data_IF_090705514648
#
_entry.id   IF_090705514648
#
_cell.length_a   1.000
_cell.length_b   1.000
_cell.length_c   1.000
_cell.angle_alpha   90.00
_cell.angle_beta   90.00
_cell.angle_gamma   90.00
#
_symmetry.space_group_name_H-M   'P 1'
#
loop_
_entity.id
_entity.type
_entity.pdbx_description
1 polymer ?
#
# COMPACT_ATOMS: atom_id res chain seq x y z
N UNK A 1 -2.25 -2.21 12.10
CA UNK A 1 -2.76 -1.69 11.38
C UNK A 1 -2.29 0.10 11.36
N UNK A 2 -2.81 0.76 12.79
CA UNK A 2 -2.23 1.89 12.89
C UNK A 2 -0.65 2.64 12.46
N UNK A 3 0.06 1.84 13.05
CA UNK A 3 1.49 1.84 12.54
C UNK A 3 1.76 2.00 11.48
N UNK A 4 1.45 0.79 10.37
CA UNK A 4 1.80 0.76 9.45
C UNK A 4 1.02 2.23 8.55
N UNK A 5 0.26 2.47 8.40
CA UNK A 5 -0.76 3.88 7.79
C UNK A 5 -0.11 4.90 8.22
N UNK A 6 0.33 5.14 9.47
CA UNK A 6 1.01 6.20 10.15
C UNK A 6 2.22 6.51 9.32
N UNK A 7 3.41 5.73 8.99
CA UNK A 7 4.49 5.14 8.09
C UNK A 7 3.90 5.85 7.20
N UNK A 8 3.07 5.49 6.02
CA UNK A 8 2.71 5.85 4.85
C UNK A 8 2.08 6.88 5.09
N UNK A 9 1.43 7.55 5.81
CA UNK A 9 0.94 9.64 6.27
C UNK A 9 2.41 9.93 6.49
N UNK A 10 2.94 9.55 7.00
CA UNK A 10 4.66 10.47 7.60
C UNK A 10 5.42 10.27 5.85
N UNK A 11 5.26 9.62 5.26
CA UNK A 11 6.28 9.14 4.02
C UNK A 11 6.15 10.48 3.14
N UNK A 12 4.47 11.00 3.21
CA UNK A 12 3.81 12.12 2.25
C UNK A 12 4.96 13.16 2.79
N UNK A 13 5.05 14.17 3.50
CA UNK A 13 5.48 15.23 4.29
C UNK A 13 7.15 14.85 3.88
N UNK A 14 7.36 14.23 3.84
CA UNK A 14 8.88 13.52 3.51
C UNK A 14 9.38 13.32 2.26
N UNK A 15 8.65 13.20 1.22
CA UNK A 15 8.21 13.27 0.07
C UNK A 15 8.12 14.95 -0.61
N UNK A 16 7.32 15.74 -0.23
CA UNK A 16 7.43 17.15 -0.26
C UNK A 16 8.30 17.81 0.01
N UNK A 17 9.12 17.34 1.32
CA UNK A 17 10.42 18.30 1.73
C UNK A 17 11.77 17.62 0.87
N UNK A 18 11.46 16.91 0.09
CA UNK A 18 12.79 16.16 -0.33
C UNK A 18 13.85 16.64 -1.23
N UNK A 19 14.83 17.11 -0.92
CA UNK A 19 16.28 17.95 -1.78
C UNK A 19 16.69 17.26 -2.60
N UNK A 20 16.99 15.65 -2.20
CA UNK A 20 17.77 14.95 -2.93
C UNK A 20 17.26 13.53 -3.29
N UNK A 21 18.29 12.84 -4.25
CA UNK A 21 17.54 11.84 -4.17
C UNK A 21 17.45 10.27 -3.43
N UNK A 22 18.61 10.48 -2.37
CA UNK A 22 18.62 9.42 -1.22
C UNK A 22 17.45 10.03 -0.51
N UNK A 23 17.24 11.17 -0.29
CA UNK A 23 16.07 11.79 0.40
C UNK A 23 14.98 10.81 0.51
N UNK A 24 14.54 10.99 -1.38
CA UNK A 24 13.36 10.56 -1.95
C UNK A 24 13.38 9.00 -2.02
N UNK A 25 14.50 8.29 -2.04
CA UNK A 25 14.66 6.39 -1.80
C UNK A 25 13.93 6.39 -0.43
N UNK A 26 14.93 7.41 1.22
CA UNK A 26 14.50 7.02 2.48
C UNK A 26 13.03 6.76 2.30
N UNK A 27 12.15 8.15 1.92
CA UNK A 27 10.93 8.63 2.04
C UNK A 27 10.20 7.18 1.45
N UNK A 28 11.16 6.51 -0.21
CA UNK A 28 10.25 5.49 -0.61
C UNK A 28 10.52 4.01 0.13
N UNK A 29 11.30 4.40 0.59
CA UNK A 29 11.36 2.63 1.91
C UNK A 29 10.45 2.64 2.77
N UNK A 30 10.47 4.08 3.79
CA UNK A 30 9.73 4.00 4.27
C UNK A 30 7.77 4.19 4.19
N UNK A 31 7.59 4.39 3.07
CA UNK A 31 6.54 4.02 2.17
C UNK A 31 6.32 2.16 1.94
N UNK A 32 6.94 1.74 1.81
CA UNK A 32 7.21 0.48 1.25
C UNK A 32 6.96 -0.31 2.89
N UNK A 33 7.79 -0.07 3.75
CA UNK A 33 7.53 -0.33 5.12
C UNK A 33 6.28 -0.25 5.43
N UNK A 34 5.85 0.67 5.58
CA UNK A 34 4.21 1.17 6.29
C UNK A 34 3.48 -0.04 5.20
N UNK A 35 3.18 -0.04 3.73
CA UNK A 35 2.39 -1.06 3.36
C UNK A 35 2.58 -2.21 3.65
N UNK A 36 3.87 -2.76 3.78
CA UNK A 36 4.34 -4.26 4.48
C UNK A 36 3.48 -4.78 5.78
N UNK A 37 4.02 -3.78 6.61
CA UNK A 37 3.21 -3.38 7.60
C UNK A 37 1.65 -3.93 7.96
N UNK A 38 1.48 -3.05 7.06
CA UNK A 38 -0.12 -2.48 7.17
C UNK A 38 -1.37 -3.80 6.61
N UNK A 39 -0.69 -4.70 5.42
CA UNK A 39 -1.08 -5.76 4.54
C UNK A 39 -2.16 -6.55 5.54
N UNK A 40 -1.44 -7.18 5.97
CA UNK A 40 -2.04 -8.70 7.21
C UNK A 40 -2.92 -8.08 7.81
N UNK A 41 -2.63 -7.09 9.15
CA UNK A 41 -3.87 -6.71 10.29
C UNK A 41 -4.80 -6.25 9.55
N UNK A 42 -4.67 -5.28 8.41
CA UNK A 42 -6.37 -4.86 7.53
C UNK A 42 -7.07 -5.79 6.95
N UNK A 43 -6.28 -7.12 6.42
CA UNK A 43 -7.05 -8.31 5.70
C UNK A 43 -7.17 -8.96 7.19
N UNK A 44 -6.89 -9.17 8.21
CA UNK A 44 -7.47 -9.62 9.57
C UNK A 44 -8.80 -9.25 9.58
N UNK A 45 -8.59 -8.09 9.58
CA UNK A 45 -9.73 -6.99 10.36
C UNK A 45 -11.06 -7.46 9.20
N UNK A 46 -10.75 -7.36 8.09
CA UNK A 46 -11.68 -7.15 7.45
C UNK A 46 -12.28 -8.39 7.17
N UNK A 47 -11.36 -10.21 7.60
CA UNK A 47 -11.65 -11.71 7.98
C UNK A 47 -13.08 -11.80 9.35
N UNK A 48 -11.92 -10.97 10.27
CA UNK A 48 -12.70 -10.58 11.50
C UNK A 48 -14.03 -10.09 11.70
N UNK A 49 -14.53 -8.87 10.78
CA UNK A 49 -15.53 -8.28 10.90
C UNK A 49 -16.83 -8.77 9.57
N UNK A 50 -16.24 -9.54 8.81
CA UNK A 50 -17.08 -10.23 7.56
C UNK A 50 -17.77 -11.52 8.25
N UNK A 51 -19.23 -11.63 8.22
CA UNK A 51 -19.73 -12.92 8.32
C UNK A 51 -18.64 -14.20 7.04
N UNK A 52 -18.38 -15.00 7.67
CA UNK A 52 -17.88 -16.76 7.05
C UNK A 52 -18.52 -16.52 5.17
N UNK A 53 -19.61 -16.24 5.07
CA UNK A 53 -20.77 -16.79 3.60
C UNK A 53 -20.22 -15.29 3.01
N UNK A 54 -19.93 -14.28 3.58
CA UNK A 54 -19.47 -13.07 2.83
C UNK A 54 -18.19 -12.52 2.52
N UNK A 55 -16.81 -13.26 3.11
CA UNK A 55 -15.54 -13.01 3.63
C UNK A 55 -15.51 -12.54 1.76
N UNK A 56 -15.67 -13.39 0.78
CA UNK A 56 -15.10 -13.40 -0.59
C UNK A 56 -15.94 -11.65 -1.00
N UNK A 57 -17.36 -11.67 -1.13
CA UNK A 57 -17.46 -10.31 -1.52
C UNK A 57 -17.03 -9.14 -0.81
N UNK A 58 -16.45 -9.67 0.94
CA UNK A 58 -16.03 -8.34 1.89
C UNK A 58 -14.75 -8.10 1.26
N UNK A 59 -13.62 -9.39 1.12
CA UNK A 59 -12.43 -8.57 0.15
C UNK A 59 -12.43 -8.73 -1.50
N UNK A 60 -13.51 -8.85 -1.82
CA UNK A 60 -13.84 -8.37 -3.35
C UNK A 60 -14.09 -6.94 -3.39
N UNK A 61 -15.11 -6.41 -2.27
CA UNK A 61 -15.31 -4.80 -1.99
C UNK A 61 -13.97 -3.74 -1.90
N UNK A 62 -13.18 -4.49 -1.28
CA UNK A 62 -11.93 -4.17 -0.64
C UNK A 62 -11.08 -3.77 -2.03
N UNK A 63 -10.92 -4.60 -2.81
CA UNK A 63 -10.05 -4.64 -3.84
C UNK A 63 -10.66 -4.04 -5.07
N UNK A 64 -12.09 -3.61 -5.28
CA UNK A 64 -12.47 -2.75 -6.27
C UNK A 64 -12.02 -1.43 -5.90
N UNK A 65 -12.48 -1.41 -4.41
CA UNK A 65 -11.64 0.25 -3.75
C UNK A 65 -10.41 0.59 -4.27
N UNK A 66 -9.86 -0.39 -3.28
CA UNK A 66 -8.12 -0.01 -3.71
C UNK A 66 -8.36 -0.09 -6.14
N UNK A 67 -8.64 -0.54 -6.18
CA UNK A 67 -8.30 -0.31 -7.85
C UNK A 67 -9.15 1.18 -8.48
N UNK A 68 -9.96 1.40 -7.87
CA UNK A 68 -10.73 2.97 -7.69
C UNK A 68 -9.68 3.82 -7.55
N UNK A 69 -9.25 3.84 -6.13
CA UNK A 69 -8.18 4.75 -5.37
C UNK A 69 -7.19 4.96 -6.50
N UNK A 70 -6.64 3.42 -6.73
CA UNK A 70 -5.20 3.34 -7.81
C UNK A 70 -5.44 4.45 -9.18
N UNK A 71 -6.95 3.75 -9.65
CA UNK A 71 -7.24 4.60 -10.99
C UNK A 71 -7.28 6.26 -10.46
N UNK A 72 -8.12 6.84 -9.77
CA UNK A 72 -8.63 7.95 -9.34
C UNK A 72 -7.08 9.04 -8.76
N UNK A 73 -6.23 8.40 -8.07
CA UNK A 73 -5.28 9.11 -7.79
C UNK A 73 -4.23 9.53 -8.79
N UNK A 74 -3.86 9.21 -9.76
CA UNK A 74 -3.24 9.58 -10.63
C UNK A 74 -3.99 10.62 -11.33
N UNK A 75 -5.46 10.37 -11.73
CA UNK A 75 -6.00 11.79 -12.69
C UNK A 75 -6.41 12.50 -11.44
N UNK A 76 -6.23 12.89 -10.12
CA UNK A 76 -6.32 14.14 -9.44
C UNK A 76 -5.16 14.34 -9.12
N UNK A 77 -3.77 14.01 -9.05
CA UNK A 77 -2.37 14.07 -9.20
C UNK A 77 -2.19 15.07 -10.16
N UNK A 78 -2.71 14.60 -11.72
CA UNK A 78 -2.22 15.29 -12.71
C UNK A 78 -3.47 16.52 -13.32
N UNK A 79 -4.51 16.07 -12.41
CA UNK A 79 -5.49 18.02 -12.17
C UNK A 79 -4.93 18.51 -11.24
N UNK A 80 -4.28 18.48 -10.11
CA UNK A 80 -3.56 19.49 -9.11
C UNK A 80 -2.25 20.07 -9.84
N UNK A 81 -1.59 19.11 -10.73
CA UNK A 81 -0.63 19.30 -11.31
C UNK A 81 -0.74 20.48 -12.54
N UNK A 82 -1.70 20.20 -13.37
CA UNK A 82 -2.43 21.78 -14.23
C UNK A 82 -2.90 22.62 -13.83
N UNK A 83 -3.11 22.68 -12.51
CA UNK A 83 -3.76 23.40 -11.33
C UNK A 83 -2.61 24.60 -10.86
N UNK A 84 -1.65 23.63 -10.26
CA UNK A 84 -0.14 24.33 -9.32
C UNK A 84 1.19 24.55 -10.70
N UNK A 85 0.86 24.70 -11.82
CA UNK A 85 1.92 25.20 -12.75
C UNK A 85 3.15 24.06 -12.82
N UNK A 86 2.99 22.55 -12.39
CA UNK A 86 3.57 21.59 -12.01
C UNK A 86 4.08 21.40 -10.70
N UNK A 87 4.23 22.13 -9.54
CA UNK A 87 4.47 21.94 -8.45
C UNK A 87 4.77 20.56 -8.09
N UNK A 88 4.99 19.46 -7.98
CA UNK A 88 5.07 18.68 -7.27
C UNK A 88 4.86 18.82 -5.94
N UNK A 89 5.60 19.40 -5.27
CA UNK A 89 6.03 19.93 -3.56
C UNK A 89 4.03 19.97 -3.36
N UNK A 90 3.38 21.04 -3.95
CA UNK A 90 2.42 21.33 -4.17
C UNK A 90 1.49 20.26 -3.85
N UNK A 91 1.28 19.14 -4.55
CA UNK A 91 0.39 18.11 -4.57
C UNK A 91 1.06 16.89 -3.39
N UNK A 92 1.87 17.26 -3.21
CA UNK A 92 2.21 16.22 -2.39
C UNK A 92 1.85 16.75 -0.59
N UNK A 93 1.81 18.12 -0.82
CA UNK A 93 1.08 18.33 0.81
C UNK A 93 -0.45 18.56 0.71
N UNK A 94 -0.80 18.26 -0.58
CA UNK A 94 -2.24 17.69 -0.89
C UNK A 94 -2.93 16.77 -0.41
N UNK A 95 -1.73 15.75 -1.00
CA UNK A 95 -2.22 13.72 -0.85
C UNK A 95 -1.87 14.06 1.24
N UNK A 96 -1.46 14.94 1.98
CA UNK A 96 -1.00 14.74 3.02
C UNK A 96 -2.61 14.47 3.73
N UNK A 97 -3.32 15.24 3.74
CA UNK A 97 -4.98 15.92 3.57
C UNK A 97 -5.97 13.72 3.36
N UNK A 98 -5.91 13.24 2.37
CA UNK A 98 -6.09 12.17 2.37
C UNK A 98 -5.49 11.29 3.50
N UNK A 99 -3.95 10.95 3.25
CA UNK A 99 -3.48 10.09 3.53
C UNK A 99 -3.64 10.41 5.73
N UNK A 100 -3.75 11.78 6.30
CA UNK A 100 -4.08 11.47 7.94
C UNK A 100 -5.28 11.32 7.84
N UNK A 101 -6.11 11.45 7.28
CA UNK A 101 -7.49 11.23 7.42
C UNK A 101 -8.00 9.60 7.43
N UNK A 102 -7.28 8.80 6.69
CA UNK A 102 -7.23 7.28 6.37
C UNK A 102 -6.73 7.04 7.97
N UNK A 103 -5.43 7.74 8.40
CA UNK A 103 -5.03 7.14 10.07
C UNK A 103 -6.13 7.66 10.23
N UNK A 104 -6.78 8.74 10.88
CA UNK A 104 -7.67 9.16 11.80
C UNK A 104 -8.94 8.19 11.91
N UNK A 105 -9.28 7.96 10.51
CA UNK A 105 -11.01 7.21 10.64
C UNK A 105 -10.25 5.63 11.13
N UNK A 106 -9.10 5.35 10.92
CA UNK A 106 -9.03 4.35 11.63
C UNK A 106 -8.45 3.80 12.79
N UNK A 107 -8.01 5.06 13.52
CA UNK A 107 -7.75 5.40 14.86
C UNK A 107 -9.34 5.33 15.68
N UNK A 108 -9.90 6.06 15.19
CA UNK A 108 -11.39 6.47 15.47
C UNK A 108 -12.89 6.28 15.23
N UNK A 109 -12.53 5.43 14.19
CA UNK A 109 -13.75 4.68 13.20
C UNK A 109 -14.02 3.44 13.08
N UNK A 110 -12.98 2.69 13.50
CA UNK A 110 -12.34 1.35 13.94
C UNK A 110 -12.62 0.27 15.17
N UNK A 111 -13.27 0.04 15.34
CA UNK A 111 -13.12 -0.65 16.94
C UNK A 111 -13.07 -2.32 16.67
N UNK A 112 -11.95 -3.00 17.15
CA UNK A 112 -10.99 -3.78 17.09
C UNK A 112 -12.49 -4.65 17.54
N UNK A 113 -12.77 -5.74 17.27
CA UNK A 113 -13.47 -7.22 17.79
C UNK A 113 -12.97 -7.64 19.17
N UNK A 114 -13.81 -7.53 20.26
CA UNK A 114 -13.41 -8.15 21.34
C UNK A 114 -13.54 -9.55 21.48
N UNK A 115 -11.56 -10.03 21.14
CA UNK A 115 -11.37 -11.35 21.29
C UNK A 115 -11.66 -11.93 22.74
N UNK A 116 -11.95 -13.12 22.27
CA UNK A 116 -12.73 -14.30 23.60
C UNK A 116 -10.52 -14.34 24.07
N UNK A 117 -10.99 -14.01 25.62
CA UNK A 117 -9.59 -14.15 26.24
C UNK A 117 -9.72 -15.47 26.74
N UNK A 118 -8.45 -15.82 26.30
CA UNK A 118 -7.75 -17.33 25.90
C UNK A 118 -7.00 -18.02 24.89
N UNK A 119 -7.30 -16.85 23.61
CA UNK A 119 -6.80 -17.34 22.42
C UNK A 119 -5.78 -16.85 22.46
N UNK A 120 -4.59 -18.31 23.14
CA UNK A 120 -3.18 -18.11 22.74
C UNK A 120 -2.66 -17.38 20.96
N UNK A 121 -2.19 -16.95 21.19
CA UNK A 121 -1.17 -16.11 19.84
C UNK A 121 -0.25 -17.18 19.59
N UNK A 122 -1.04 -17.86 18.98
CA UNK A 122 0.08 -18.77 18.12
C UNK A 122 1.14 -17.96 16.59
N UNK A 123 2.42 -17.66 16.66
CA UNK A 123 2.63 -17.01 15.75
C UNK A 123 2.43 -18.23 14.29
N UNK A 124 1.72 -17.66 13.55
CA UNK A 124 1.70 -17.94 12.27
C UNK A 124 2.70 -18.59 11.32
N UNK A 125 3.45 -17.92 11.41
CA UNK A 125 5.12 -17.61 10.59
C UNK A 125 6.08 -18.24 11.86
N UNK A 126 5.64 -19.09 12.20
CA UNK A 126 6.47 -20.24 13.18
C UNK A 126 7.78 -21.19 12.21
N UNK A 127 8.96 -21.37 12.23
CA UNK A 127 9.37 -22.39 11.42
C UNK A 127 8.84 -23.77 11.54
N UNK A 128 8.05 -24.01 12.69
CA UNK A 128 7.13 -25.23 12.94
C UNK A 128 6.30 -25.57 11.71
N UNK A 129 5.68 -24.46 11.66
CA UNK A 129 3.97 -24.70 11.06
C UNK A 129 5.05 -23.85 9.15
N UNK A 130 5.55 -23.31 8.98
CA UNK A 130 6.08 -23.11 7.77
C UNK A 130 7.08 -24.69 7.45
N UNK A 131 7.42 -25.75 7.97
CA UNK A 131 7.86 -27.06 7.57
C UNK A 131 6.60 -27.88 7.41
N UNK A 132 5.13 -27.42 7.78
CA UNK A 132 3.97 -27.84 7.51
C UNK A 132 3.51 -27.65 6.20
N UNK A 133 3.86 -26.62 5.63
CA UNK A 133 3.38 -26.56 4.07
C UNK A 133 3.86 -28.08 2.91
N UNK A 134 2.96 -27.54 2.21
CA UNK A 134 3.01 -28.80 1.39
C UNK A 134 3.86 -28.27 0.23
N UNK A 135 4.98 -29.32 -0.46
CA UNK A 135 5.69 -28.94 -1.59
C UNK A 135 5.26 -28.06 -2.87
N UNK A 136 4.05 -28.52 -2.65
CA UNK A 136 3.13 -27.89 -3.85
C UNK A 136 3.02 -26.07 -3.69
N UNK A 137 2.62 -26.12 -2.15
CA UNK A 137 2.85 -24.69 -1.33
C UNK A 137 4.06 -24.20 -1.70
N UNK A 138 5.12 -24.37 -1.97
CA UNK A 138 6.41 -23.91 -2.37
C UNK A 138 6.71 -23.78 -3.34
N UNK A 139 6.11 -24.09 -4.12
CA UNK A 139 6.45 -24.30 -5.82
C UNK A 139 5.67 -23.31 -6.13
N UNK A 140 4.46 -22.67 -5.76
CA UNK A 140 3.54 -21.34 -6.18
C UNK A 140 4.04 -20.37 -5.86
N UNK A 141 5.11 -20.41 -4.22
CA UNK A 141 5.85 -19.25 -3.94
C UNK A 141 6.85 -19.35 -4.49
N UNK A 142 7.59 -19.91 -4.96
CA UNK A 142 8.57 -19.60 -6.03
C UNK A 142 9.11 -19.27 -7.43
N UNK A 143 7.19 -19.87 -7.92
CA UNK A 143 6.70 -19.41 -9.15
C UNK A 143 6.40 -17.95 -9.09
N UNK A 144 5.82 -17.55 -8.17
CA UNK A 144 4.73 -15.93 -7.74
C UNK A 144 6.16 -14.88 -7.14
N UNK A 145 7.29 -15.67 -6.67
CA UNK A 145 8.73 -15.03 -6.71
C UNK A 145 9.54 -14.39 -7.59
N UNK A 146 9.15 -15.11 -8.68
CA UNK A 146 10.12 -15.19 -9.71
C UNK A 146 9.29 -14.57 -10.89
N UNK A 147 7.59 -14.41 -10.93
CA UNK A 147 7.15 -13.30 -11.67
C UNK A 147 7.28 -12.46 -10.95
N UNK A 148 7.43 -12.07 -9.50
CA UNK A 148 7.70 -10.24 -8.91
C UNK A 148 8.75 -10.14 -9.09
N UNK A 149 9.66 -10.34 -9.41
CA UNK A 149 10.77 -10.09 -9.80
C UNK A 149 11.23 -9.88 -11.22
N UNK A 150 10.65 -10.61 -12.42
CA UNK A 150 10.63 -10.02 -13.28
C UNK A 150 9.58 -8.57 -13.64
N UNK A 151 8.95 -8.30 -12.55
CA UNK A 151 8.08 -7.15 -13.11
C UNK A 151 8.80 -6.36 -12.85
N UNK A 152 9.07 -5.45 -13.99
CA UNK A 152 9.80 -4.36 -13.64
C UNK A 152 9.33 -2.89 -13.34
N UNK A 153 9.67 -1.86 -12.81
CA UNK A 153 9.12 -0.36 -12.89
C UNK A 153 8.44 -0.17 -13.93
N UNK A 154 7.35 0.20 -13.80
CA UNK A 154 6.31 1.24 -14.89
C UNK A 154 7.22 2.78 -15.21
N UNK A 155 7.51 3.17 -13.73
CA UNK A 155 8.78 4.21 -14.24
C UNK A 155 9.71 3.90 -15.57
N UNK A 156 10.60 2.82 -15.55
CA UNK A 156 11.44 2.61 -16.87
C UNK A 156 10.74 2.41 -17.99
N UNK A 157 9.34 2.48 -18.20
CA UNK A 157 8.64 2.52 -18.88
C UNK A 157 8.35 4.32 -19.66
N UNK A 158 8.45 5.12 -18.64
CA UNK A 158 8.13 6.37 -18.95
C UNK A 158 9.42 7.69 -19.26
N UNK A 159 10.35 6.51 -18.52
CA UNK A 159 11.76 7.22 -18.68
C UNK A 159 12.31 6.87 -20.23
N UNK A 160 11.82 5.33 -20.97
CA UNK A 160 11.66 4.93 -22.31
C UNK A 160 11.01 6.63 -23.35
N UNK A 161 9.82 6.31 -23.22
CA UNK A 161 9.27 7.24 -23.69
C UNK A 161 9.97 8.61 -23.70
N UNK A 162 10.43 8.92 -22.76
CA UNK A 162 11.15 10.63 -22.99
C UNK A 162 12.58 10.55 -23.41
N UNK A 163 12.80 9.31 -23.57
CA UNK A 163 14.56 9.49 -24.37
C UNK A 163 13.81 8.92 -25.96
N UNK A 164 12.76 8.94 -26.44
CA UNK A 164 12.38 8.15 -27.67
C UNK A 164 11.66 9.84 -27.99
N UNK A 165 11.70 11.11 -27.29
CA UNK A 165 11.55 12.26 -27.65
C UNK A 165 9.68 12.00 -27.48
N UNK A 166 9.31 11.66 -27.39
CA UNK A 166 7.59 11.82 -26.71
C UNK A 166 8.05 13.08 -25.13
N UNK A 167 7.13 14.06 -25.37
CA UNK A 167 7.01 14.78 -24.40
C UNK A 167 5.75 13.89 -23.28
N UNK A 168 6.15 14.17 -21.97
CA UNK A 168 5.02 13.65 -21.10
C UNK A 168 4.27 14.60 -21.06
N UNK A 169 3.58 14.08 -21.92
CA UNK A 169 2.09 14.92 -21.94
C UNK A 169 1.56 14.47 -20.25
N UNK A 170 1.03 15.54 -19.74
CA UNK A 170 0.74 15.06 -18.60
C UNK A 170 -0.75 14.39 -18.16
#
# INVERSE_FOLDING_TARGET
>A
AVIGYGLGALSKPLFALATSAGFILTARILDRIGKGIRGAPRDALVADLAPKELRGAAFGLRQALDTVGAFLGPLLGIALMLLWANDFRAVFWVAIIPAFLAVALLMFGVQEPQRPAGVVRTNPVSKQNLKRLSAAYWRVVVIGAVFTLARFSEAFLVLRALQGGMAVAY
#
